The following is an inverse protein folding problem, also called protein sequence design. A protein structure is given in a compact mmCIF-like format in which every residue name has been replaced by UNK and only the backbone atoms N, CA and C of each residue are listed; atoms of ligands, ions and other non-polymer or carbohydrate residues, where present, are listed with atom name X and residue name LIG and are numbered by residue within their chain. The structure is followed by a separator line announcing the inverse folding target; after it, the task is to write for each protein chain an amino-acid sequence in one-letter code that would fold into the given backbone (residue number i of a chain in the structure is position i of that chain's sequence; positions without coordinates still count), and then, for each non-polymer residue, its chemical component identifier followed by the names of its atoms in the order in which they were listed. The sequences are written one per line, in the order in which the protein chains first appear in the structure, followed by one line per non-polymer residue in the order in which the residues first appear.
data_IF_947384836983
#
_entry.id   IF_947384836983
#
_cell.length_a   1.000
_cell.length_b   1.000
_cell.length_c   1.000
_cell.angle_alpha   90.00
_cell.angle_beta   90.00
_cell.angle_gamma   90.00
#
_symmetry.space_group_name_H-M   'P 1'
#
loop_
_entity.id
_entity.type
_entity.pdbx_description
1 polymer ?
#
# COMPACT_ATOMS: atom_id res chain seq x y z
N UNK A 1 7.90 -5.45 -9.85
CA UNK A 1 7.39 -3.96 -9.99
C UNK A 1 6.10 -3.98 -11.05
N UNK A 2 5.18 -3.37 -10.53
CA UNK A 2 4.59 -2.53 -11.72
C UNK A 2 4.91 -2.14 -13.05
N UNK A 3 6.21 -1.30 -12.53
CA UNK A 3 6.87 -0.87 -14.08
C UNK A 3 7.44 -1.41 -14.76
N UNK A 4 7.80 -3.07 -14.47
CA UNK A 4 8.28 -4.10 -15.08
C UNK A 4 7.16 -4.82 -15.61
N UNK A 5 6.11 -4.37 -15.43
CA UNK A 5 4.95 -5.47 -15.30
C UNK A 5 4.28 -5.70 -17.25
N UNK A 6 4.95 -4.68 -18.48
CA UNK A 6 4.67 -4.65 -19.44
C UNK A 6 5.30 -5.87 -20.19
N UNK A 7 6.33 -6.53 -19.88
CA UNK A 7 6.87 -7.96 -20.32
C UNK A 7 6.26 -9.21 -19.57
N UNK A 8 4.63 -9.14 -20.24
CA UNK A 8 4.08 -10.64 -19.86
C UNK A 8 4.91 -11.68 -19.43
N UNK A 9 5.68 -11.91 -20.88
CA UNK A 9 6.90 -13.34 -20.65
C UNK A 9 7.60 -13.32 -19.23
N UNK A 10 8.45 -12.20 -19.15
CA UNK A 10 9.39 -12.28 -18.40
C UNK A 10 8.55 -12.25 -17.16
N UNK A 11 7.54 -11.64 -16.64
CA UNK A 11 6.90 -11.41 -15.92
C UNK A 11 6.78 -12.67 -15.29
N UNK A 12 5.88 -13.41 -16.04
CA UNK A 12 5.66 -15.47 -16.19
C UNK A 12 6.87 -15.63 -15.53
N UNK A 13 8.08 -15.43 -15.95
CA UNK A 13 9.42 -16.38 -15.50
C UNK A 13 9.50 -15.91 -13.92
N UNK A 14 9.07 -14.64 -13.99
CA UNK A 14 9.38 -14.16 -12.13
C UNK A 14 8.43 -14.80 -11.47
N UNK A 15 7.08 -14.52 -11.95
CA UNK A 15 5.89 -15.18 -11.16
C UNK A 15 6.11 -16.79 -10.60
N UNK A 16 6.41 -17.34 -11.40
CA UNK A 16 6.83 -18.69 -11.40
C UNK A 16 7.97 -18.98 -10.38
N UNK A 17 8.94 -18.07 -9.50
CA UNK A 17 9.98 -18.13 -8.59
C UNK A 17 9.14 -17.62 -7.30
N UNK A 18 8.27 -16.16 -7.10
CA UNK A 18 7.63 -15.98 -6.30
C UNK A 18 7.36 -16.96 -5.11
N UNK A 19 6.64 -18.15 -5.08
CA UNK A 19 6.88 -18.94 -3.75
C UNK A 19 7.56 -19.09 -3.05
N UNK A 20 8.69 -19.24 -3.50
CA UNK A 20 9.62 -19.72 -3.05
C UNK A 20 10.27 -18.81 -1.80
N UNK A 21 9.92 -17.66 -2.28
CA UNK A 21 10.88 -16.29 -1.83
C UNK A 21 9.15 -15.98 -0.86
N UNK A 22 7.95 -16.23 -0.76
CA UNK A 22 7.44 -16.03 0.00
C UNK A 22 6.82 -17.20 1.13
N UNK A 23 7.86 -18.31 1.07
CA UNK A 23 7.79 -19.39 1.88
C UNK A 23 9.18 -18.75 3.54
N UNK A 24 9.60 -17.32 3.11
CA UNK A 24 10.55 -16.96 4.06
C UNK A 24 10.28 -16.32 5.33
N UNK A 25 10.75 -16.73 6.19
CA UNK A 25 10.11 -16.47 7.55
C UNK A 25 9.82 -15.00 7.74
N UNK A 26 10.28 -13.67 6.90
CA UNK A 26 10.05 -12.31 7.47
C UNK A 26 8.81 -11.65 6.23
N UNK A 27 8.43 -12.83 4.97
CA UNK A 27 7.96 -12.12 3.82
C UNK A 27 6.71 -11.77 4.65
N UNK A 28 6.14 -10.84 4.57
CA UNK A 28 4.76 -10.52 5.34
C UNK A 28 3.65 -10.74 4.01
N UNK A 29 3.86 -10.96 3.24
CA UNK A 29 2.69 -11.22 1.44
C UNK A 29 3.69 -10.56 0.66
N UNK A 30 2.54 -10.29 -1.09
CA UNK A 30 3.11 -9.91 -1.97
C UNK A 30 2.79 -8.77 -2.13
N UNK A 31 4.07 -7.88 -2.64
CA UNK A 31 4.13 -6.57 -3.18
C UNK A 31 5.27 -5.77 -3.31
N UNK A 32 5.46 -4.42 -3.84
CA UNK A 32 4.51 -3.71 -4.37
C UNK A 32 4.02 -4.67 -5.93
N UNK A 33 2.50 -4.95 -6.18
CA UNK A 33 1.83 -5.34 -7.01
C UNK A 33 1.18 -4.14 -7.70
N UNK A 34 0.71 -4.11 -9.35
CA UNK A 34 -0.30 -2.99 -9.40
C UNK A 34 0.02 -2.26 -11.06
N UNK A 35 -0.37 -1.31 -10.92
CA UNK A 35 -0.17 -0.71 -12.92
C UNK A 35 0.77 0.33 -12.32
N UNK A 36 1.28 0.99 -13.40
CA UNK A 36 2.47 1.82 -14.36
C UNK A 36 1.45 2.53 -14.80
N UNK A 37 1.56 2.02 -16.36
CA UNK A 37 0.90 2.68 -17.46
C UNK A 37 -0.51 2.10 -17.90
N UNK A 38 -1.10 1.54 -17.41
CA UNK A 38 -2.83 1.22 -17.33
C UNK A 38 -2.56 -0.14 -18.48
N UNK A 39 -1.90 -0.54 -19.03
CA UNK A 39 -1.49 -1.68 -20.25
C UNK A 39 -2.48 -3.04 -19.96
N UNK A 40 -2.73 -3.16 -21.24
CA UNK A 40 -3.34 -4.63 -21.18
C UNK A 40 -2.34 -5.35 -20.69
N UNK A 41 -1.33 -5.66 -20.81
CA UNK A 41 -0.21 -5.97 -20.19
C UNK A 41 0.12 -6.15 -18.99
N UNK A 42 0.22 -4.89 -18.10
CA UNK A 42 0.31 -4.55 -16.84
C UNK A 42 -0.86 -5.32 -16.71
N UNK A 43 -2.23 -5.12 -16.73
CA UNK A 43 -3.61 -6.10 -16.39
C UNK A 43 -3.24 -7.58 -16.56
N UNK A 44 -3.13 -8.21 -17.10
CA UNK A 44 -2.44 -9.56 -17.61
C UNK A 44 -1.54 -9.66 -16.52
N UNK A 45 -0.84 -9.27 -16.12
CA UNK A 45 0.22 -9.17 -14.88
C UNK A 45 0.01 -9.29 -14.10
N UNK A 46 -0.56 -8.48 -13.60
CA UNK A 46 -1.78 -7.93 -12.60
C UNK A 46 -2.94 -9.26 -11.73
N UNK A 47 -3.51 -9.68 -12.28
CA UNK A 47 -4.58 -10.76 -12.32
C UNK A 47 -3.87 -12.09 -12.05
N UNK A 48 -2.34 -12.40 -13.19
CA UNK A 48 -1.72 -13.59 -12.29
C UNK A 48 -0.90 -13.30 -11.29
N UNK A 49 -1.21 -11.58 -10.56
CA UNK A 49 -0.05 -11.90 -9.19
C UNK A 49 -0.80 -11.26 -8.16
N UNK A 50 -2.66 -11.36 -8.55
CA UNK A 50 -3.53 -11.30 -7.63
C UNK A 50 -3.92 -13.23 -7.41
N UNK A 51 -4.05 -13.69 -8.26
CA UNK A 51 -4.40 -15.06 -8.41
C UNK A 51 -3.22 -16.13 -7.13
N UNK A 52 -1.90 -15.46 -7.63
CA UNK A 52 -0.85 -15.76 -6.60
C UNK A 52 -1.52 -15.78 -4.67
N UNK A 53 -1.53 -14.78 -4.91
CA UNK A 53 -1.62 -14.02 -3.55
C UNK A 53 -2.90 -15.00 -3.01
N UNK A 54 -3.82 -14.90 -3.61
CA UNK A 54 -5.51 -15.32 -3.18
C UNK A 54 -5.09 -16.69 -3.15
N UNK A 55 -4.52 -17.76 -4.00
CA UNK A 55 -4.16 -18.88 -3.84
C UNK A 55 -3.36 -19.46 -2.54
N UNK A 56 -2.43 -18.48 -2.18
CA UNK A 56 -1.90 -18.75 -0.83
C UNK A 56 -2.03 -18.03 0.57
N UNK A 57 -2.88 -17.35 0.08
CA UNK A 57 -3.70 -16.40 1.11
C UNK A 57 -2.76 -15.15 1.71
N UNK A 58 -2.11 -14.38 0.76
CA UNK A 58 -0.78 -13.21 1.39
C UNK A 58 -1.69 -12.48 1.62
N UNK A 59 -1.15 -11.56 2.10
CA UNK A 59 -1.40 -9.80 2.04
C UNK A 59 -0.61 -9.31 0.60
N UNK A 60 -1.75 -8.50 0.41
CA UNK A 60 -1.71 -7.82 -1.07
C UNK A 60 -1.22 -6.11 -0.89
N UNK A 61 -0.05 -5.83 -1.18
CA UNK A 61 0.14 -4.48 -1.37
C UNK A 61 0.64 -3.83 -3.31
N UNK A 62 -0.96 -3.01 -2.79
CA UNK A 62 -0.82 -2.48 -4.60
C UNK A 62 -0.25 -1.27 -4.69
N UNK A 63 0.59 -1.03 -5.82
CA UNK A 63 1.31 0.41 -6.48
C UNK A 63 0.10 0.71 -7.02
N UNK A 64 -0.59 2.02 -7.12
CA UNK A 64 -1.19 2.89 -7.87
C UNK A 64 -0.68 3.90 -8.92
N UNK A 65 -0.27 3.77 -10.18
CA UNK A 65 0.44 4.65 -11.30
C UNK A 65 0.52 6.10 -10.70
N UNK A 66 1.42 6.72 -11.25
CA UNK A 66 1.46 8.34 -11.74
C UNK A 66 1.26 8.91 -12.12
N UNK A 67 0.70 10.41 -11.61
CA UNK A 67 0.77 11.52 -12.57
C UNK A 67 -0.79 11.36 -13.59
N UNK A 68 -1.16 11.42 -14.68
CA UNK A 68 -2.53 11.29 -15.40
C UNK A 68 -3.20 9.62 -14.90
N UNK A 69 -2.25 8.78 -14.87
CA UNK A 69 -2.69 7.33 -14.97
C UNK A 69 -3.16 7.33 -13.95
N UNK A 70 -2.74 8.14 -12.83
CA UNK A 70 -3.28 7.73 -11.33
C UNK A 70 -4.91 7.20 -11.21
N UNK A 71 -5.12 8.51 -11.40
CA UNK A 71 -6.98 8.40 -11.07
C UNK A 71 -7.48 6.82 -12.03
N UNK A 72 -7.19 6.94 -13.07
CA UNK A 72 -8.14 5.45 -14.01
C UNK A 72 -7.16 4.47 -13.64
N UNK A 73 -6.15 3.93 -12.95
CA UNK A 73 -5.46 2.83 -12.76
C UNK A 73 -5.75 2.69 -11.42
N UNK A 74 -5.95 3.30 -10.85
CA UNK A 74 -6.45 3.27 -9.08
C UNK A 74 -8.05 2.47 -9.66
N UNK A 75 -9.23 3.31 -9.67
CA UNK A 75 -10.12 2.47 -10.39
C UNK A 75 -10.21 1.13 -11.13
N UNK A 76 -9.38 1.04 -11.91
CA UNK A 76 -8.95 -0.11 -12.59
C UNK A 76 -8.68 -1.26 -11.68
N UNK A 77 -7.79 -0.87 -10.76
CA UNK A 77 -7.17 -1.78 -9.54
C UNK A 77 -8.72 -2.23 -8.74
N UNK A 78 -9.54 -1.79 -8.19
CA UNK A 78 -10.18 -1.25 -7.50
C UNK A 78 -11.48 -2.23 -7.94
N UNK A 79 -12.11 -1.90 -9.79
CA UNK A 79 -12.74 -2.59 -10.28
C UNK A 79 -12.59 -4.08 -10.47
N UNK A 80 -11.33 -4.58 -10.36
CA UNK A 80 -10.27 -5.94 -10.57
C UNK A 80 -10.57 -6.38 -9.24
N UNK A 81 -10.40 -6.00 -8.06
CA UNK A 81 -10.49 -6.84 -7.19
C UNK A 81 -12.12 -6.79 -6.40
N UNK A 82 -12.83 -5.83 -6.84
CA UNK A 82 -14.26 -6.05 -6.69
C UNK A 82 -14.72 -7.29 -7.57
N UNK A 83 -14.55 -7.41 -8.81
CA UNK A 83 -14.23 -8.29 -9.53
C UNK A 83 -14.29 -9.95 -9.04
N UNK A 84 -13.50 -9.90 -8.08
CA UNK A 84 -12.88 -11.47 -7.21
C UNK A 84 -13.95 -11.16 -5.78
N UNK A 85 -14.84 -12.09 -5.60
CA UNK A 85 -15.26 -12.34 -4.59
C UNK A 85 -14.46 -13.34 -3.24
N UNK A 86 -13.29 -13.51 -3.63
CA UNK A 86 -12.03 -14.29 -2.75
C UNK A 86 -11.08 -13.07 -2.32
N UNK A 87 -11.39 -11.51 -2.42
CA UNK A 87 -10.60 -10.90 -1.95
C UNK A 87 -11.11 -10.29 -0.78
N UNK A 88 -10.57 -10.37 0.18
CA UNK A 88 -10.86 -10.31 1.96
C UNK A 88 -10.21 -8.30 1.65
N UNK A 89 -10.56 -7.24 1.75
CA UNK A 89 -10.66 -6.07 1.86
C UNK A 89 -9.73 -5.92 3.17
N UNK A 90 -9.84 -6.62 4.10
CA UNK A 90 -8.43 -6.30 4.68
C UNK A 90 -7.15 -6.46 5.15
N UNK A 91 -6.92 -7.29 3.89
CA UNK A 91 -5.44 -8.11 3.96
C UNK A 91 -5.33 -7.24 2.34
N UNK A 92 -5.26 -6.18 1.75
CA UNK A 92 -5.15 -6.05 0.53
C UNK A 92 -4.87 -3.92 1.65
N UNK A 93 -3.93 -3.43 0.77
CA UNK A 93 -3.35 -2.01 0.91
C UNK A 93 -3.25 -1.62 -0.39
N UNK A 94 -4.11 -0.59 -0.68
CA UNK A 94 -3.71 0.31 -2.13
C UNK A 94 -2.84 1.77 -1.46
N UNK A 95 -1.41 1.48 -1.75
CA UNK A 95 -0.62 1.83 -1.49
C UNK A 95 -0.77 3.31 -2.66
N UNK A 96 0.58 4.51 -2.35
CA UNK A 96 0.64 5.43 -3.16
C UNK A 96 -0.81 6.77 -3.23
N UNK A 97 -1.46 6.49 -2.63
CA UNK A 97 -2.78 7.14 -2.67
C UNK A 97 -2.47 8.98 -2.57
N UNK A 98 -3.52 9.50 -3.15
CA UNK A 98 -3.43 11.17 -3.27
C UNK A 98 -4.62 11.97 -2.87
N UNK A 99 -4.86 12.81 -2.88
CA UNK A 99 -6.32 13.16 -2.64
C UNK A 99 -7.31 13.18 -3.31
N UNK A 100 -7.29 12.61 -4.25
CA UNK A 100 -7.94 12.57 -5.42
C UNK A 100 -8.58 10.90 -5.49
N UNK A 101 -7.42 10.39 -4.91
CA UNK A 101 -7.91 9.22 -5.27
C UNK A 101 -7.88 8.11 -3.61
N UNK A 102 -7.37 8.47 -2.56
CA UNK A 102 -7.76 7.86 -1.45
C UNK A 102 -9.12 7.69 -0.57
N UNK A 103 -10.13 8.58 -1.37
CA UNK A 103 -11.42 8.45 -1.00
C UNK A 103 -11.76 7.01 -1.51
N UNK A 104 -11.75 7.08 -2.91
CA UNK A 104 -11.87 6.15 -3.46
C UNK A 104 -11.28 4.68 -2.80
N UNK A 105 -10.44 4.79 -2.42
CA UNK A 105 -10.16 3.25 -1.09
C UNK A 105 -10.28 3.21 -0.53
N UNK A 106 -10.59 4.26 0.92
CA UNK A 106 -11.42 4.32 1.63
C UNK A 106 -12.73 3.77 1.78
N UNK A 107 -13.82 4.81 1.04
CA UNK A 107 -15.42 4.00 0.50
C UNK A 107 -15.56 2.67 0.17
N UNK A 108 -14.53 2.17 -0.48
CA UNK A 108 -14.49 0.48 -0.85
C UNK A 108 -13.80 -0.53 0.33
N UNK A 109 -13.34 0.00 1.65
CA UNK A 109 -13.10 -0.64 2.89
C UNK A 109 -11.93 -1.36 2.99
N UNK A 110 -10.39 -0.78 2.06
CA UNK A 110 -9.46 -1.20 1.60
C UNK A 110 -8.63 -0.28 2.80
N UNK A 111 -7.31 -0.73 2.81
CA UNK A 111 -6.14 -0.15 3.60
C UNK A 111 -5.66 0.98 2.82
N UNK A 112 -5.38 2.18 2.85
CA UNK A 112 -5.18 3.63 2.15
C UNK A 112 -3.35 3.70 2.74
N UNK A 113 -2.66 3.50 1.95
CA UNK A 113 -1.54 3.88 1.93
C UNK A 113 -1.01 5.31 1.44
N UNK A 114 -0.42 6.00 1.96
CA UNK A 114 0.26 7.12 1.79
C UNK A 114 1.40 7.62 1.81
N UNK A 115 2.18 7.38 0.52
CA UNK A 115 3.80 7.56 0.66
C UNK A 115 4.37 9.43 0.79
N UNK A 116 4.47 9.44 1.80
CA UNK A 116 5.26 10.54 2.28
C UNK A 116 6.62 10.30 1.05
N UNK A 117 6.83 11.39 0.23
CA UNK A 117 7.78 11.55 -0.46
C UNK A 117 8.46 12.90 -1.29
N UNK A 118 9.52 13.59 -1.26
CA UNK A 118 9.25 15.24 -1.06
C UNK A 118 9.31 15.55 -2.36
N UNK A 119 9.59 14.58 -3.45
CA UNK A 119 9.27 15.46 -4.69
C UNK A 119 8.42 15.00 -5.51
N UNK A 120 7.97 13.65 -5.36
CA UNK A 120 7.10 13.13 -6.41
C UNK A 120 5.99 12.45 -5.92
N UNK A 121 5.62 12.51 -4.18
CA UNK A 121 4.17 12.16 -3.66
C UNK A 121 3.96 12.74 -2.86
N UNK A 122 3.19 12.42 -1.50
CA UNK A 122 2.57 13.53 -0.61
C UNK A 122 3.38 13.81 -0.17
N UNK A 123 3.41 15.16 0.74
CA UNK A 123 4.27 15.93 1.66
C UNK A 123 3.70 15.32 2.75
N UNK A 124 4.52 15.89 4.43
CA UNK A 124 3.70 15.83 5.54
C UNK A 124 2.48 16.49 5.68
N UNK A 125 2.27 17.78 4.70
CA UNK A 125 0.81 18.61 4.78
C UNK A 125 0.32 18.40 4.16
N UNK A 126 0.32 17.82 3.01
CA UNK A 126 -0.68 17.50 2.14
C UNK A 126 -1.37 15.83 2.94
N UNK A 127 -0.78 14.84 3.53
CA UNK A 127 -0.89 13.99 4.30
C UNK A 127 -2.12 14.40 5.11
N UNK A 128 -1.85 15.17 5.85
CA UNK A 128 -2.22 15.63 7.27
C UNK A 128 -3.53 16.24 6.81
N UNK A 129 -3.56 16.99 5.70
CA UNK A 129 -5.16 17.63 4.66
C UNK A 129 -5.89 16.40 4.81
N UNK A 130 -5.38 15.27 3.93
CA UNK A 130 -6.28 14.12 3.69
C UNK A 130 -6.80 13.32 5.00
N UNK A 131 -5.76 13.25 5.91
CA UNK A 131 -6.24 12.69 7.25
C UNK A 131 -7.14 13.55 8.02
N UNK A 132 -7.47 14.70 7.93
CA UNK A 132 -8.42 15.42 8.82
C UNK A 132 -9.54 15.43 7.62
N UNK A 133 -9.70 15.06 6.53
CA UNK A 133 -10.64 15.54 5.74
C UNK A 133 -11.45 13.73 5.96
N UNK A 134 -10.83 12.61 5.92
CA UNK A 134 -11.25 11.29 5.93
C UNK A 134 -10.63 10.52 6.80
N UNK A 135 -10.21 11.01 8.36
CA UNK A 135 -10.13 10.22 9.54
C UNK A 135 -8.76 9.44 9.22
N UNK A 136 -8.51 8.65 10.76
CA UNK A 136 -6.93 8.36 10.55
C UNK A 136 -7.35 6.52 10.55
N UNK A 137 -8.67 5.91 10.40
CA UNK A 137 -9.10 4.52 10.16
C UNK A 137 -9.01 4.40 8.82
N UNK A 138 -8.11 3.02 8.77
CA UNK A 138 -7.38 2.45 7.54
C UNK A 138 -6.66 3.08 6.66
N UNK A 139 -6.00 4.43 7.87
CA UNK A 139 -4.97 5.13 6.77
C UNK A 139 -3.55 4.41 7.34
N UNK A 140 -2.35 4.46 6.60
CA UNK A 140 -1.10 4.25 7.18
C UNK A 140 0.07 4.76 6.10
N UNK A 141 0.78 5.53 6.61
CA UNK A 141 1.83 5.90 5.92
C UNK A 141 3.19 5.50 5.76
N UNK A 142 4.02 5.66 4.75
CA UNK A 142 5.56 5.63 4.69
C UNK A 142 6.03 6.06 4.26
N UNK A 143 7.95 5.93 4.36
CA UNK A 143 8.74 6.82 3.57
C UNK A 143 8.99 6.60 1.90
N UNK A 144 8.47 5.29 1.72
CA UNK A 144 9.07 4.94 0.43
C UNK A 144 10.66 5.10 0.25
N UNK A 145 11.42 4.68 1.48
CA UNK A 145 12.87 4.51 1.70
C UNK A 145 13.65 4.01 0.49
N UNK A 146 13.41 4.58 -1.19
CA UNK A 146 13.50 3.92 -1.82
C UNK A 146 15.04 3.88 -2.58
N UNK A 147 15.38 4.14 -3.64
CA UNK A 147 17.10 4.47 -4.78
C UNK A 147 16.70 6.10 -5.20
N UNK A 148 15.78 6.75 -4.62
CA UNK A 148 15.62 8.17 -5.61
C UNK A 148 15.25 9.05 -4.18
N UNK A 149 15.66 10.44 -3.85
CA UNK A 149 15.41 11.33 -2.79
C UNK A 149 14.71 10.87 -1.41
N UNK A 150 14.65 9.72 -1.32
CA UNK A 150 13.63 9.42 -0.07
C UNK A 150 14.50 10.12 1.45
N UNK A 151 13.02 10.35 2.29
CA UNK A 151 13.78 10.61 3.71
C UNK A 151 13.01 9.78 4.57
N UNK A 152 14.28 8.69 5.57
CA UNK A 152 13.29 8.03 6.27
C UNK A 152 13.22 9.06 7.76
N UNK A 153 13.25 10.16 7.72
CA UNK A 153 12.38 10.91 8.86
C UNK A 153 10.74 11.70 8.58
N UNK A 154 10.67 10.99 7.23
CA UNK A 154 9.36 11.65 6.78
C UNK A 154 7.86 10.98 7.56
N UNK A 155 7.55 10.46 8.04
CA UNK A 155 7.05 9.78 9.15
C UNK A 155 6.72 10.47 10.38
N UNK A 156 7.83 10.67 11.24
CA UNK A 156 7.74 11.25 11.85
C UNK A 156 7.76 12.88 11.77
N UNK A 157 8.44 13.36 10.61
CA UNK A 157 7.75 14.76 10.43
C UNK A 157 6.26 14.94 10.19
N UNK A 158 5.66 13.86 9.77
CA UNK A 158 3.94 13.82 9.51
C UNK A 158 3.41 13.72 10.97
N UNK A 159 4.24 13.34 11.84
CA UNK A 159 4.20 13.17 13.51
C UNK A 159 4.13 14.95 14.31
N UNK A 160 4.92 15.47 13.64
CA UNK A 160 5.19 16.79 14.23
C UNK A 160 4.07 17.81 13.61
N UNK A 161 3.88 17.69 12.29
CA UNK A 161 2.60 18.31 11.45
C UNK A 161 1.20 18.54 12.33
N UNK A 162 1.27 16.85 12.66
CA UNK A 162 -0.40 16.42 12.75
C UNK A 162 -0.42 16.61 14.16
N UNK A 163 0.56 17.27 15.51
CA UNK A 163 0.88 17.28 16.58
C UNK A 163 0.55 19.07 16.39
N UNK A 164 1.28 19.87 15.47
CA UNK A 164 1.24 21.16 15.67
C UNK A 164 -0.01 21.86 14.77
N UNK A 165 -0.91 21.08 14.40
CA UNK A 165 -2.27 20.94 13.92
C UNK A 165 -3.53 20.70 14.78
N UNK A 166 -2.83 20.24 15.98
CA UNK A 166 -3.94 19.91 17.06
C UNK A 166 -4.14 18.52 17.44
N UNK A 167 -3.94 17.60 16.53
CA UNK A 167 -4.25 16.05 16.35
C UNK A 167 -4.21 15.22 17.72
N UNK A 168 -4.55 14.53 18.26
CA UNK A 168 -4.04 13.83 19.05
C UNK A 168 -3.35 12.62 19.26
N UNK A 169 -2.69 12.44 20.64
CA UNK A 169 -1.51 11.31 20.24
C UNK A 169 -2.21 9.90 20.28
N UNK A 170 -3.42 10.04 20.32
CA UNK A 170 -4.41 8.49 19.80
C UNK A 170 -4.45 8.56 18.11
N UNK A 171 -4.64 9.58 17.97
CA UNK A 171 -5.05 9.86 16.49
C UNK A 171 -3.70 9.56 15.51
N UNK A 172 -2.56 10.25 15.64
CA UNK A 172 -1.09 10.03 15.50
C UNK A 172 -0.63 8.33 15.81
N UNK A 173 -1.25 7.79 16.84
CA UNK A 173 -0.63 6.53 16.67
C UNK A 173 -1.59 5.90 15.80
N UNK A 174 -2.26 5.22 15.76
CA UNK A 174 -3.77 5.08 15.26
C UNK A 174 -2.65 4.92 13.70
N UNK A 175 -2.17 6.12 12.91
CA UNK A 175 -1.85 5.89 12.09
C UNK A 175 -0.67 5.57 11.88
N UNK A 176 0.45 5.68 12.33
CA UNK A 176 1.64 5.36 12.64
C UNK A 176 1.97 3.94 13.33
N UNK A 177 1.26 3.28 14.05
CA UNK A 177 1.48 2.20 14.80
C UNK A 177 0.50 1.58 14.76
N UNK A 178 -0.76 1.77 15.22
CA UNK A 178 -2.18 0.32 14.91
C UNK A 178 -2.92 0.31 13.84
N UNK A 179 -2.61 0.87 12.96
CA UNK A 179 -3.14 0.57 11.56
C UNK A 179 -2.13 0.16 10.66
N UNK A 180 -0.76 -0.16 10.94
CA UNK A 180 0.35 -1.07 10.08
C UNK A 180 0.11 -2.47 11.07
N UNK A 181 0.17 -2.17 12.23
CA UNK A 181 0.27 -3.39 13.41
C UNK A 181 -1.66 -4.04 12.24
N UNK A 182 -2.50 -3.71 12.57
CA UNK A 182 -3.55 -3.96 12.66
C UNK A 182 -3.74 -5.26 11.44
N UNK A 183 -2.60 -4.27 10.14
CA UNK A 183 -2.85 -4.76 8.47
C UNK A 183 -1.78 -6.19 8.65
N UNK A 184 -0.83 -5.66 9.00
CA UNK A 184 0.36 -6.86 8.84
C UNK A 184 0.70 -7.92 9.61
N UNK A 185 -0.14 -7.59 10.36
CA UNK A 185 -0.35 -8.83 11.73
C UNK A 185 -0.93 -10.06 11.47
N UNK A 186 -2.16 -9.89 10.10
CA UNK A 186 -2.70 -11.02 9.84
C UNK A 186 -1.72 -11.89 8.34
N UNK A 187 -0.66 -11.39 8.68
CA UNK A 187 0.06 -12.54 7.67
C UNK A 187 0.87 -13.46 9.14
N UNK A 188 1.17 -14.57 8.53
CA UNK A 188 1.56 -16.38 9.20
C UNK A 188 2.65 -16.10 9.70
N UNK A 189 4.04 -14.25 9.22
CA UNK A 189 4.92 -14.33 9.46
C UNK A 189 5.62 -13.47 10.23
N UNK A 190 4.19 -12.28 10.64
CA UNK A 190 4.45 -11.29 11.36
C UNK A 190 4.70 -11.99 12.85
N UNK A 191 5.65 -11.30 13.45
CA UNK A 191 5.99 -11.74 14.43
C UNK A 191 6.35 -10.20 15.53
N UNK A 192 5.74 -9.48 16.22
CA UNK A 192 5.85 -8.31 16.99
C UNK A 192 6.14 -8.53 18.36
N UNK A 193 6.69 -8.04 19.13
CA UNK A 193 7.23 -7.99 20.91
C UNK A 193 7.28 -6.59 20.98
N UNK A 194 6.22 -5.59 21.36
CA UNK A 194 6.19 -4.48 21.92
C UNK A 194 7.41 -3.88 22.69
N UNK A 195 8.17 -2.72 22.54
CA UNK A 195 9.19 -2.17 23.25
C UNK A 195 8.94 -2.28 24.82
N UNK A 196 7.59 -1.97 25.21
CA UNK A 196 7.26 -2.14 26.45
C UNK A 196 7.84 -3.74 27.28
N UNK A 197 7.23 -4.67 26.20
CA UNK A 197 7.20 -6.31 26.51
C UNK A 197 8.55 -7.14 26.51
N UNK A 198 9.75 -6.35 26.20
CA UNK A 198 11.26 -6.23 26.04
C UNK A 198 11.95 -6.65 27.52
#
# INVERSE_FOLDING_TARGET
NAKEAENVAFAREVIALLPEFLDRPDVLGIGEIGLNKNTRNEVTTLLELIELGLKRDELMLFHTPHLEDKYAGTRMILDILRGDSRVDRNRVCIDHCEEHTIRLVLDEGYWAGITLYPTTKASPQRAADMIERYGAERILVNSSADWGPSDPLAVPELMFVLRSRGHSAATIRRIVYDNPLALFNQSRNFSFTPPEDR
#
